data_IF_584060814113
#
_entry.id   IF_584060814113
#
_cell.length_a   1.000
_cell.length_b   1.000
_cell.length_c   1.000
_cell.angle_alpha   90.00
_cell.angle_beta   90.00
_cell.angle_gamma   90.00
#
_symmetry.space_group_name_H-M   'P 1'
#
loop_
_entity.id
_entity.type
_entity.pdbx_description
1 polymer ?
#
# COMPACT_ATOMS: atom_id res chain seq x y z
N UNK A 1 18.38 14.32 22.70
CA UNK A 1 17.27 15.21 21.89
C UNK A 1 16.84 14.57 20.17
N UNK A 2 15.70 14.36 19.88
CA UNK A 2 15.13 13.94 18.93
C UNK A 2 15.81 14.55 17.79
N UNK A 3 16.49 13.88 16.53
CA UNK A 3 16.79 14.39 15.81
C UNK A 3 15.21 14.57 14.62
N UNK A 4 15.00 15.75 14.04
CA UNK A 4 14.24 15.57 13.60
C UNK A 4 14.82 16.43 11.71
N UNK A 5 14.21 16.16 11.06
CA UNK A 5 14.07 16.51 9.61
C UNK A 5 12.95 17.07 8.43
N UNK A 6 13.35 17.94 7.91
CA UNK A 6 12.19 17.84 7.12
C UNK A 6 12.89 18.17 5.48
N UNK A 7 11.76 16.97 5.19
CA UNK A 7 12.29 17.18 3.49
C UNK A 7 11.22 17.92 2.69
N UNK A 8 11.55 18.46 1.73
CA UNK A 8 11.17 19.44 0.54
C UNK A 8 11.40 18.54 -0.24
N UNK A 9 10.13 18.17 -1.36
CA UNK A 9 10.09 16.98 -2.56
C UNK A 9 9.43 17.69 -3.81
N UNK A 10 10.26 18.48 -4.80
CA UNK A 10 10.00 18.78 -6.16
C UNK A 10 9.70 17.92 -7.12
N UNK A 11 8.73 17.26 -7.22
CA UNK A 11 8.69 15.78 -8.30
C UNK A 11 9.10 16.32 -9.84
N UNK A 12 8.29 17.61 -9.87
CA UNK A 12 8.46 17.95 -11.51
C UNK A 12 9.97 17.96 -11.71
N UNK A 13 10.99 18.61 -11.12
CA UNK A 13 12.44 19.15 -11.65
C UNK A 13 12.91 17.70 -10.72
N UNK A 14 12.72 16.67 -10.49
CA UNK A 14 13.21 15.69 -9.72
C UNK A 14 14.90 15.67 -8.64
N UNK A 15 14.29 17.00 -7.57
CA UNK A 15 15.02 17.26 -6.84
C UNK A 15 14.47 17.42 -5.23
N UNK A 16 14.96 16.66 -4.47
CA UNK A 16 14.65 17.01 -3.12
C UNK A 16 15.47 17.73 -2.32
N UNK A 17 15.25 18.35 -1.17
CA UNK A 17 15.76 19.12 0.08
C UNK A 17 15.52 18.51 1.15
N UNK A 18 16.31 17.93 2.20
CA UNK A 18 16.25 17.70 3.36
C UNK A 18 17.47 18.80 4.49
N UNK A 19 16.67 19.45 5.27
CA UNK A 19 16.92 20.14 6.06
C UNK A 19 16.71 19.73 7.38
N UNK A 20 17.39 20.41 8.57
CA UNK A 20 16.90 20.31 10.08
C UNK A 20 15.74 21.33 10.24
N UNK A 21 14.90 20.86 10.82
CA UNK A 21 13.40 20.63 11.79
C UNK A 21 14.45 22.44 11.82
N UNK A 22 14.66 23.47 12.29
CA UNK A 22 14.45 24.45 11.97
C UNK A 22 15.08 25.64 10.62
N UNK A 23 14.87 24.39 9.85
CA UNK A 23 15.15 25.14 8.46
C UNK A 23 16.40 25.43 7.77
N UNK A 24 17.60 24.68 8.40
CA UNK A 24 19.10 25.27 8.84
C UNK A 24 19.85 24.07 7.81
N UNK A 25 20.74 24.21 7.68
CA UNK A 25 21.90 23.03 7.11
C UNK A 25 21.31 22.11 6.46
N UNK A 26 20.42 22.71 4.65
CA UNK A 26 19.74 22.06 3.74
C UNK A 26 20.81 21.28 3.03
N UNK A 27 20.61 20.00 2.46
CA UNK A 27 20.76 19.44 1.38
C UNK A 27 20.12 19.29 -0.07
N UNK A 28 20.83 19.59 -1.27
CA UNK A 28 19.88 19.52 -2.19
C UNK A 28 20.47 17.65 -2.92
N UNK A 29 19.36 17.21 -3.48
CA UNK A 29 19.80 15.96 -3.96
C UNK A 29 19.16 15.69 -5.06
N UNK A 30 19.57 15.36 -6.25
CA UNK A 30 18.86 15.12 -7.56
C UNK A 30 18.79 13.60 -7.30
N UNK A 31 17.39 13.35 -8.36
CA UNK A 31 16.87 12.36 -7.80
C UNK A 31 16.37 11.61 -9.12
N UNK A 32 16.58 10.31 -9.88
CA UNK A 32 16.15 9.55 -10.74
C UNK A 32 14.68 8.59 -9.88
N UNK A 33 13.55 9.10 -9.50
CA UNK A 33 12.71 8.18 -9.08
C UNK A 33 11.76 8.03 -9.06
N UNK A 34 11.15 7.03 -9.08
CA UNK A 34 9.71 6.54 -8.36
C UNK A 34 9.28 6.80 -7.25
N UNK A 35 7.90 6.80 -6.81
CA UNK A 35 7.84 7.24 -5.31
C UNK A 35 8.16 6.08 -4.35
N UNK A 36 8.81 5.00 -4.47
CA UNK A 36 9.26 3.68 -3.74
C UNK A 36 10.82 4.96 -3.22
N UNK A 37 11.40 5.29 -3.74
CA UNK A 37 12.66 5.75 -3.57
C UNK A 37 12.68 6.75 -2.41
N UNK A 38 11.74 7.46 -2.25
CA UNK A 38 11.49 8.47 -1.29
C UNK A 38 11.12 7.83 -0.21
N UNK A 39 10.43 6.67 0.39
CA UNK A 39 10.11 5.56 1.05
C UNK A 39 11.88 5.47 1.52
N UNK A 40 12.46 4.63 0.47
CA UNK A 40 13.78 4.16 1.03
C UNK A 40 14.74 5.22 1.73
N UNK A 41 14.58 6.18 1.34
CA UNK A 41 15.40 7.99 1.67
C UNK A 41 15.35 7.99 3.38
N UNK A 42 13.83 7.76 3.70
CA UNK A 42 13.95 8.15 5.12
C UNK A 42 14.45 7.08 5.91
N UNK A 43 14.81 6.07 5.29
CA UNK A 43 15.21 5.12 6.39
C UNK A 43 16.99 5.26 6.12
N UNK A 44 17.05 5.28 5.81
CA UNK A 44 18.89 5.70 5.45
C UNK A 44 19.40 7.08 6.55
N UNK A 45 18.85 8.06 6.16
CA UNK A 45 19.04 8.91 7.65
C UNK A 45 18.87 8.29 8.79
N UNK A 46 20.00 9.00 10.27
CA UNK A 46 19.74 8.48 11.53
C UNK A 46 19.37 9.39 11.74
N UNK A 47 18.37 10.36 11.22
CA UNK A 47 16.90 10.97 12.37
C UNK A 47 15.70 10.13 12.63
N UNK A 48 15.36 10.56 13.80
CA UNK A 48 14.09 9.91 14.63
C UNK A 48 13.09 10.39 13.87
N UNK A 49 12.34 11.57 12.96
CA UNK A 49 11.52 11.91 12.29
C UNK A 49 11.82 12.73 11.21
N UNK A 50 10.95 12.21 9.96
CA UNK A 50 10.92 13.42 8.35
C UNK A 50 9.61 13.40 8.51
N UNK A 51 9.95 15.12 8.22
CA UNK A 51 8.54 15.78 7.77
C UNK A 51 8.88 16.20 5.95
N UNK A 52 7.60 15.60 5.16
CA UNK A 52 8.10 15.37 4.12
C UNK A 52 6.86 16.71 3.10
N UNK A 53 7.09 17.34 2.36
CA UNK A 53 6.64 18.42 2.40
C UNK A 53 6.34 18.40 0.75
N UNK A 54 5.45 18.11 -0.10
CA UNK A 54 5.51 18.52 -2.06
C UNK A 54 4.73 19.58 -2.08
N UNK A 55 4.99 20.06 -3.45
CA UNK A 55 4.72 21.33 -4.09
C UNK A 55 3.26 21.81 -4.20
N UNK A 56 2.12 20.28 -3.58
CA UNK A 56 0.62 21.00 -3.16
C UNK A 56 0.46 21.64 -1.74
N UNK A 57 1.43 21.97 -0.95
CA UNK A 57 0.96 22.14 0.45
C UNK A 57 0.97 21.33 1.18
N UNK A 58 1.26 19.87 0.79
CA UNK A 58 0.27 18.38 1.75
C UNK A 58 1.88 18.58 2.47
N UNK A 59 1.24 18.50 3.77
CA UNK A 59 2.16 18.11 4.36
C UNK A 59 2.37 16.44 5.23
N UNK A 60 3.62 15.99 5.33
CA UNK A 60 3.31 14.25 5.94
C UNK A 60 4.44 13.82 6.66
N UNK A 61 4.40 13.59 7.72
CA UNK A 61 5.05 13.08 9.25
C UNK A 61 5.45 11.99 8.62
N UNK A 62 6.66 12.04 8.99
CA UNK A 62 6.80 10.09 8.42
C UNK A 62 7.81 9.81 10.18
N UNK A 63 7.77 9.37 11.14
CA UNK A 63 8.41 9.18 12.00
C UNK A 63 9.03 8.19 11.77
N UNK A 64 10.13 8.24 11.77
CA UNK A 64 11.31 7.05 11.81
C UNK A 64 11.75 6.56 12.84
N UNK A 65 11.76 5.29 13.42
CA UNK A 65 11.64 4.82 14.58
C UNK A 65 11.42 4.59 15.87
N UNK A 66 9.80 4.27 15.56
CA UNK A 66 9.07 4.16 16.64
C UNK A 66 10.08 2.52 16.66
N UNK A 67 10.20 1.54 18.03
CA UNK A 67 10.68 0.00 17.81
C UNK A 67 9.91 -0.68 17.24
N UNK A 68 9.57 -0.61 15.84
CA UNK A 68 9.00 -1.70 14.85
C UNK A 68 9.04 -2.72 15.43
N UNK A 69 8.52 -3.39 15.48
CA UNK A 69 8.60 -5.19 15.95
C UNK A 69 8.49 -5.65 14.97
N UNK A 70 9.75 -5.69 13.97
CA UNK A 70 10.05 -6.64 12.84
C UNK A 70 9.52 -8.35 13.28
N UNK A 71 8.59 -8.76 12.88
CA UNK A 71 8.58 -10.36 12.42
C UNK A 71 8.80 -10.94 10.99
N UNK A 72 10.03 -11.80 11.24
CA UNK A 72 10.38 -12.32 9.87
C UNK A 72 9.57 -13.59 9.39
N UNK A 73 8.52 -12.81 7.98
CA UNK A 73 8.04 -13.94 7.22
C UNK A 73 9.18 -15.19 6.71
N UNK A 74 9.79 -14.16 6.09
CA UNK A 74 11.01 -15.03 5.59
C UNK A 74 12.55 -14.60 5.94
N UNK A 75 13.47 -14.96 5.52
CA UNK A 75 14.93 -14.55 5.43
C UNK A 75 15.22 -13.01 5.27
N UNK A 76 13.92 -12.43 4.15
CA UNK A 76 14.89 -11.39 3.76
C UNK A 76 12.96 -10.65 3.64
N UNK A 77 12.01 -11.12 4.07
CA UNK A 77 10.61 -10.58 4.36
C UNK A 77 10.10 -10.07 5.24
N UNK A 78 9.57 -9.29 5.85
CA UNK A 78 9.30 -8.51 7.33
C UNK A 78 7.75 -8.04 7.40
N UNK A 79 7.12 -8.12 8.40
CA UNK A 79 5.96 -7.84 9.06
C UNK A 79 6.25 -6.73 10.12
N UNK A 80 5.40 -6.26 9.99
CA UNK A 80 5.74 -4.73 10.67
C UNK A 80 3.92 -4.00 11.23
N UNK A 81 3.42 -4.39 12.29
CA UNK A 81 2.34 -3.71 12.67
C UNK A 81 2.61 -2.87 13.58
N UNK A 82 0.85 -1.55 12.92
CA UNK A 82 1.24 -0.88 13.56
C UNK A 82 -0.22 -0.66 14.77
N UNK A 83 -0.60 -0.07 15.92
CA UNK A 83 -1.50 0.02 17.01
C UNK A 83 -1.28 -1.34 17.39
N UNK A 84 -2.89 -1.78 17.55
CA UNK A 84 -3.36 -3.20 18.21
C UNK A 84 -4.28 -4.14 17.16
N UNK A 85 -3.01 -5.06 16.68
CA UNK A 85 -2.82 -5.97 16.09
C UNK A 85 -3.29 -7.49 16.28
N UNK A 86 -3.70 -8.28 15.98
CA UNK A 86 -3.40 -9.98 16.60
C UNK A 86 -2.92 -10.45 15.50
N UNK A 87 -1.90 -11.18 15.46
CA UNK A 87 -1.90 -12.52 14.20
C UNK A 87 -1.24 -13.50 14.37
N UNK A 88 -1.38 -14.65 13.33
CA UNK A 88 -0.86 -15.71 13.83
C UNK A 88 0.10 -16.48 12.90
N UNK A 89 1.25 -16.75 12.67
CA UNK A 89 1.85 -17.22 11.58
C UNK A 89 2.31 -18.29 11.71
N UNK A 90 2.28 -19.15 10.23
CA UNK A 90 2.66 -20.45 10.46
C UNK A 90 3.37 -20.71 8.83
N UNK A 91 5.12 -20.86 9.31
CA UNK A 91 5.93 -20.57 8.32
C UNK A 91 5.89 -22.18 7.29
N UNK A 92 5.56 -23.22 7.77
CA UNK A 92 5.57 -24.56 6.99
C UNK A 92 4.65 -24.24 6.59
N UNK A 93 3.14 -23.63 6.89
CA UNK A 93 2.38 -23.88 6.21
C UNK A 93 2.38 -22.61 5.06
N UNK A 94 3.39 -21.88 5.26
CA UNK A 94 2.95 -20.57 4.98
C UNK A 94 1.69 -19.50 4.71
N UNK A 95 1.20 -19.34 5.67
CA UNK A 95 -0.01 -18.76 6.10
C UNK A 95 0.62 -17.44 7.65
N UNK A 96 -0.46 -16.58 7.04
CA UNK A 96 -0.74 -15.56 7.91
C UNK A 96 -1.92 -14.99 8.18
N UNK A 97 -2.60 -15.12 8.92
CA UNK A 97 -3.97 -14.39 9.80
C UNK A 97 -3.92 -12.89 10.58
N UNK A 98 -4.43 -12.21 10.13
CA UNK A 98 -4.16 -11.04 11.03
C UNK A 98 -5.54 -10.59 11.19
N UNK A 99 -6.16 -10.36 12.49
CA UNK A 99 -7.02 -9.56 13.35
C UNK A 99 -6.74 -7.71 13.24
N UNK A 100 -7.29 -6.55 12.84
CA UNK A 100 -7.13 -5.33 12.94
C UNK A 100 -8.03 -4.80 13.71
N UNK A 101 -7.79 -4.75 15.19
CA UNK A 101 -8.52 -4.47 16.36
C UNK A 101 -9.23 -2.89 16.61
N UNK A 102 -8.70 -2.23 15.98
CA UNK A 102 -8.81 -0.67 15.64
C UNK A 102 -8.63 0.01 14.37
N UNK A 103 -9.42 0.79 14.22
CA UNK A 103 -9.63 2.20 13.39
C UNK A 103 -8.00 2.34 12.73
N UNK A 104 -7.14 2.37 13.89
CA UNK A 104 -5.53 2.80 13.21
C UNK A 104 -5.01 1.37 13.07
N UNK A 105 -5.25 0.21 13.41
CA UNK A 105 -4.40 -1.06 13.29
C UNK A 105 -4.27 -0.76 11.37
N UNK A 106 -3.04 -1.12 11.28
CA UNK A 106 -2.39 -0.79 9.94
C UNK A 106 -1.45 -2.56 9.97
N UNK A 107 -0.62 -3.14 8.71
CA UNK A 107 -0.25 -3.72 8.24
C UNK A 107 1.02 -3.27 7.17
N UNK A 108 2.21 -3.78 7.40
CA UNK A 108 2.92 -3.87 6.38
C UNK A 108 3.57 -4.67 6.17
N UNK A 109 4.00 -5.52 5.05
CA UNK A 109 4.84 -6.39 4.67
C UNK A 109 5.93 -6.41 3.99
N UNK A 110 6.74 -5.80 3.94
CA UNK A 110 8.31 -5.04 3.60
C UNK A 110 9.04 -6.42 3.24
N UNK A 111 9.81 -6.34 1.86
CA UNK A 111 10.56 -7.07 1.09
C UNK A 111 11.95 -5.80 1.68
N UNK A 112 12.97 -6.05 0.77
CA UNK A 112 12.84 -7.10 -0.36
C UNK A 112 13.14 -8.66 -0.22
N UNK A 113 12.29 -9.48 -1.49
CA UNK A 113 12.70 -10.53 -0.88
C UNK A 113 11.01 -11.06 -1.71
N UNK A 114 10.97 -12.74 -1.51
CA UNK A 114 9.83 -13.54 -2.20
C UNK A 114 8.82 -14.23 -1.55
N UNK A 115 7.34 -13.91 -1.71
CA UNK A 115 6.80 -14.96 -1.16
C UNK A 115 6.18 -15.81 -1.89
N UNK A 116 6.29 -17.14 -1.45
CA UNK A 116 6.27 -18.28 -2.47
C UNK A 116 5.10 -19.04 -1.78
N UNK A 117 3.71 -18.89 -2.76
CA UNK A 117 2.48 -20.19 -1.95
C UNK A 117 1.94 -19.13 -0.62
N UNK A 118 2.39 -18.13 -0.23
CA UNK A 118 1.72 -17.33 0.69
C UNK A 118 0.18 -17.21 0.46
N UNK A 119 -0.92 -17.36 2.03
CA UNK A 119 -2.14 -17.48 1.91
C UNK A 119 -2.01 -16.44 2.93
N UNK A 120 -2.69 -15.27 2.92
CA UNK A 120 -2.24 -14.34 3.89
C UNK A 120 -3.80 -13.78 3.78
N UNK A 121 -4.33 -13.32 4.99
CA UNK A 121 -5.55 -12.92 5.44
C UNK A 121 -5.63 -11.90 6.22
N UNK A 122 -6.60 -10.41 6.12
CA UNK A 122 -6.34 -9.89 7.16
C UNK A 122 -8.45 -9.26 7.34
N UNK A 123 -8.52 -9.50 8.44
CA UNK A 123 -9.91 -8.34 8.88
C UNK A 123 -9.89 -7.71 9.86
N UNK A 124 -10.91 -7.07 9.79
CA UNK A 124 -10.90 -6.03 10.74
C UNK A 124 -12.60 -5.74 11.78
N UNK A 125 -12.38 -6.15 13.03
CA UNK A 125 -12.85 -5.85 14.40
C UNK A 125 -13.62 -4.39 14.28
N UNK A 126 -12.76 -3.49 13.63
CA UNK A 126 -12.91 -2.07 14.46
C UNK A 126 -14.11 -1.40 14.22
N UNK A 127 -14.72 -0.93 14.63
CA UNK A 127 -16.00 0.37 14.29
C UNK A 127 -15.52 1.36 13.20
N UNK A 128 -16.52 1.50 12.46
CA UNK A 128 -15.90 2.47 11.84
C UNK A 128 -15.90 3.89 12.09
N UNK A 129 -14.92 4.61 12.41
CA UNK A 129 -14.29 5.73 12.90
C UNK A 129 -13.91 6.90 11.48
N UNK A 130 -13.49 7.64 11.92
CA UNK A 130 -12.90 8.90 10.98
C UNK A 130 -12.26 8.03 9.93
N UNK A 131 -11.84 8.11 8.61
CA UNK A 131 -10.93 7.46 8.00
C UNK A 131 -9.71 8.77 7.97
N UNK A 132 -8.87 8.36 8.26
CA UNK A 132 -7.72 8.91 8.35
C UNK A 132 -6.88 7.98 7.07
N UNK A 133 -6.88 9.34 5.96
CA UNK A 133 -6.71 8.89 4.57
C UNK A 133 -4.99 8.08 4.37
N UNK A 134 -4.19 8.90 5.41
CA UNK A 134 -2.79 8.45 5.49
C UNK A 134 -2.39 8.78 6.99
N UNK A 135 -2.12 7.33 7.35
CA UNK A 135 -1.37 7.54 8.77
C UNK A 135 0.22 8.36 8.57
N UNK A 136 0.52 8.18 10.03
CA UNK A 136 1.81 8.97 10.37
C UNK A 136 2.93 8.40 9.35
N UNK A 137 2.93 6.87 9.02
CA UNK A 137 4.02 6.59 7.85
C UNK A 137 3.33 6.73 5.99
N UNK A 138 2.64 7.39 5.97
CA UNK A 138 2.02 7.96 4.55
C UNK A 138 1.10 6.46 3.83
N UNK A 139 0.76 5.12 4.86
CA UNK A 139 0.32 4.49 4.40
C UNK A 139 -1.04 4.61 4.12
N UNK A 140 -1.84 3.88 2.54
CA UNK A 140 -2.91 4.38 2.79
C UNK A 140 -3.73 2.74 3.26
N UNK A 141 -3.06 1.73 3.45
CA UNK A 141 -3.37 0.67 2.99
C UNK A 141 -4.09 0.12 4.24
N UNK A 142 -5.03 -0.97 4.64
CA UNK A 142 -4.87 -1.86 6.01
C UNK A 142 -3.74 -2.88 5.92
N UNK A 143 -3.73 -3.40 4.87
CA UNK A 143 -2.74 -3.70 4.53
C UNK A 143 -2.11 -3.57 3.38
N UNK A 144 -0.68 -3.32 3.96
CA UNK A 144 0.09 -2.96 2.67
C UNK A 144 1.21 -3.81 2.43
N UNK A 145 1.50 -4.38 0.88
CA UNK A 145 3.05 -4.78 0.63
C UNK A 145 3.51 -3.82 0.11
N UNK A 146 5.26 -3.64 0.46
CA UNK A 146 5.94 -2.95 -0.48
C UNK A 146 7.23 -3.69 -0.59
N UNK A 147 7.34 -3.30 -2.24
CA UNK A 147 8.91 -4.29 -2.64
C UNK A 147 9.48 -5.36 -2.49
N UNK A 148 8.03 -6.55 -2.40
CA UNK A 148 7.58 -7.90 -2.54
C UNK A 148 7.87 -8.21 -3.90
N UNK A 149 8.48 -9.47 -3.92
CA UNK A 149 8.31 -10.83 -5.43
C UNK A 149 7.12 -11.47 -4.87
N UNK A 150 6.10 -11.85 -5.58
CA UNK A 150 5.20 -12.81 -5.29
C UNK A 150 4.80 -14.20 -6.22
N UNK A 151 5.21 -15.29 -5.56
CA UNK A 151 4.85 -16.17 -6.30
C UNK A 151 3.92 -17.03 -5.60
N UNK A 152 2.77 -16.89 -6.84
CA UNK A 152 1.68 -18.00 -6.38
C UNK A 152 0.66 -17.81 -4.58
N UNK A 153 1.13 -16.67 -4.68
CA UNK A 153 -0.16 -15.71 -3.27
C UNK A 153 -1.15 -15.85 -3.19
N UNK A 154 -2.09 -15.43 -2.40
CA UNK A 154 -3.37 -15.97 -2.53
C UNK A 154 -3.77 -14.61 -0.99
N UNK A 155 -4.67 -13.56 -1.24
CA UNK A 155 -5.04 -12.69 -0.12
C UNK A 155 -6.09 -12.49 -0.06
N UNK A 156 -6.41 -12.20 0.90
CA UNK A 156 -7.79 -12.08 1.49
C UNK A 156 -7.87 -11.20 2.33
N UNK A 157 -9.07 -10.39 2.04
CA UNK A 157 -9.43 -8.72 3.06
C UNK A 157 -10.83 -8.94 3.13
N UNK A 158 -11.18 -8.38 4.27
CA UNK A 158 -12.49 -8.65 4.88
C UNK A 158 -12.58 -7.55 5.97
N UNK A 159 -14.12 -6.67 5.63
CA UNK A 159 -13.91 -5.65 6.38
C UNK A 159 -12.97 -4.43 7.17
N UNK A 160 -12.36 -4.01 6.08
CA UNK A 160 -11.60 -2.93 6.29
C UNK A 160 -11.80 -1.57 6.23
N UNK A 161 -11.02 -0.95 7.64
CA UNK A 161 -11.50 0.87 7.55
C UNK A 161 -10.58 1.74 7.38
N UNK A 162 -9.68 1.32 5.84
CA UNK A 162 -8.49 2.05 5.75
C UNK A 162 -9.25 2.72 4.41
N UNK A 163 -8.21 3.82 4.12
CA UNK A 163 -8.58 4.30 2.75
C UNK A 163 -8.53 3.08 1.75
N UNK A 164 -7.21 2.20 1.59
CA UNK A 164 -7.52 1.12 0.84
C UNK A 164 -7.17 0.07 2.05
N UNK A 165 -8.19 -0.95 1.19
CA UNK A 165 -8.05 -2.32 2.09
C UNK A 165 -7.09 -3.15 1.66
N UNK A 166 -6.63 -3.43 0.69
CA UNK A 166 -5.20 -3.62 0.21
C UNK A 166 -4.26 -2.84 -0.45
N UNK A 167 -3.13 -2.36 -0.48
CA UNK A 167 -2.56 -1.63 -1.24
C UNK A 167 -0.72 -2.71 -1.81
N UNK A 168 -0.80 -2.38 -2.72
CA UNK A 168 0.68 -2.99 -3.49
C UNK A 168 1.46 -2.31 -3.79
N UNK A 169 2.90 -1.86 -3.27
CA UNK A 169 3.81 -0.70 -3.83
C UNK A 169 4.82 -1.10 -3.87
N UNK A 170 5.48 -1.01 -5.48
CA UNK A 170 6.55 -1.54 -6.05
C UNK A 170 6.49 -2.73 -6.06
N UNK A 171 5.56 -3.71 -6.15
CA UNK A 171 5.12 -5.24 -6.29
C UNK A 171 5.80 -5.59 -7.66
N UNK A 172 6.45 -7.41 -7.58
CA UNK A 172 6.49 -7.56 -9.29
C UNK A 172 5.87 -9.38 -9.03
N UNK A 173 6.01 -10.12 -9.74
CA UNK A 173 5.75 -11.12 -10.08
C UNK A 173 4.23 -11.81 -10.60
N UNK A 174 4.15 -12.90 -9.64
CA UNK A 174 2.37 -13.50 -9.78
C UNK A 174 1.93 -13.35 -8.98
N UNK A 175 0.57 -13.66 -8.55
CA UNK A 175 -0.83 -13.62 -7.34
C UNK A 175 -1.90 -14.08 -8.18
N UNK A 176 -1.96 -15.36 -7.11
CA UNK A 176 -3.16 -16.38 -7.82
C UNK A 176 -4.57 -15.66 -7.49
N UNK A 177 -4.57 -15.29 -6.62
CA UNK A 177 -5.91 -14.78 -6.02
C UNK A 177 -5.93 -13.64 -4.99
N UNK A 178 -6.75 -12.42 -5.44
CA UNK A 178 -6.96 -11.28 -4.83
C UNK A 178 -8.46 -11.45 -4.21
N UNK A 179 -9.18 -11.81 -2.63
CA UNK A 179 -10.31 -11.05 -2.77
C UNK A 179 -10.89 -10.24 -1.63
N UNK A 180 -11.33 -8.85 -1.77
CA UNK A 180 -11.68 -8.03 -0.74
C UNK A 180 -13.30 -8.29 -0.75
N UNK A 181 -13.78 -7.64 0.91
CA UNK A 181 -15.24 -7.76 1.12
C UNK A 181 -15.68 -6.86 2.13
N UNK A 182 -16.20 -6.10 1.73
CA UNK A 182 -16.49 -4.63 2.54
C UNK A 182 -15.31 -3.35 3.16
N UNK A 183 -15.05 -3.02 2.36
CA UNK A 183 -14.07 -1.48 2.27
C UNK A 183 -14.97 -0.34 2.32
N UNK A 184 -14.48 0.29 3.60
CA UNK A 184 -14.96 1.61 3.60
C UNK A 184 -14.50 2.79 2.55
N UNK A 185 -13.67 2.61 2.10
CA UNK A 185 -12.92 3.35 0.78
C UNK A 185 -12.48 2.47 -0.39
N UNK A 186 -11.19 2.45 -0.56
CA UNK A 186 -10.70 1.94 -2.00
C UNK A 186 -11.02 -0.10 -1.53
N UNK A 187 -11.02 -0.43 -2.52
CA UNK A 187 -10.87 -1.88 -2.44
C UNK A 187 -9.68 -2.21 -2.46
N UNK A 188 -8.54 -2.56 -3.49
CA UNK A 188 -7.83 -3.07 -4.17
C UNK A 188 -6.87 -1.59 -4.64
N UNK A 189 -5.74 -1.25 -4.05
CA UNK A 189 -4.58 -0.24 -4.80
C UNK A 189 -3.40 -0.52 -4.99
N UNK A 190 -2.91 -0.70 -6.87
CA UNK A 190 -1.91 -1.36 -6.84
C UNK A 190 -0.54 -0.32 -7.63
N UNK A 191 0.39 0.04 -7.10
CA UNK A 191 1.11 1.49 -7.59
C UNK A 191 2.56 1.06 -8.21
N UNK A 192 3.07 1.37 -9.11
CA UNK A 192 4.30 1.01 -9.47
C UNK A 192 4.85 0.15 -9.85
N UNK A 193 3.78 -0.92 -9.57
CA UNK A 193 4.14 -2.58 -9.78
C UNK A 193 4.22 -3.15 -11.20
N UNK A 194 5.14 -4.33 -10.73
CA UNK A 194 5.03 -5.30 -12.42
C UNK A 194 4.11 -6.47 -11.95
N UNK A 195 3.00 -6.76 -12.01
CA UNK A 195 2.42 -7.97 -11.47
C UNK A 195 1.50 -8.82 -12.64
N UNK A 196 1.46 -9.82 -12.19
CA UNK A 196 -0.08 -10.84 -12.85
C UNK A 196 -0.71 -11.18 -11.53
N UNK A 197 -1.88 -10.88 -11.65
CA UNK A 197 -3.16 -11.59 -11.08
C UNK A 197 -3.96 -12.15 -11.28
N UNK A 198 -3.53 -13.40 -11.62
CA UNK A 198 -5.06 -14.55 -11.74
C UNK A 198 -6.67 -14.07 -11.91
N UNK A 199 -6.82 -14.01 -10.66
CA UNK A 199 -8.04 -13.57 -9.64
C UNK A 199 -8.06 -12.59 -8.99
N UNK A 200 -9.11 -11.45 -9.33
CA UNK A 200 -9.24 -10.32 -8.55
C UNK A 200 -11.02 -10.17 -8.23
N UNK A 201 -11.45 -10.31 -7.00
CA UNK A 201 -12.70 -10.68 -6.59
C UNK A 201 -12.98 -9.75 -5.62
N UNK A 202 -13.46 -8.51 -5.74
CA UNK A 202 -13.67 -7.23 -4.55
C UNK A 202 -15.43 -6.99 -4.69
N UNK A 203 -16.37 -7.11 -3.41
CA UNK A 203 -17.69 -6.93 -3.10
C UNK A 203 -17.16 -5.98 -2.25
N UNK A 204 -18.22 -4.87 -2.39
CA UNK A 204 -18.71 -3.63 -1.22
C UNK A 204 -17.92 -2.78 -1.31
N UNK A 205 -16.81 -2.30 -1.57
CA UNK A 205 -16.33 -0.71 -1.61
C UNK A 205 -17.34 0.48 -1.72
N UNK A 206 -16.68 1.51 -0.69
CA UNK A 206 -17.77 2.73 -0.88
C UNK A 206 -17.12 3.86 -1.84
N UNK A 207 -16.16 3.32 -2.14
CA UNK A 207 -15.43 4.26 -3.21
C UNK A 207 -14.84 3.17 -4.36
N UNK A 208 -13.53 3.33 -5.09
CA UNK A 208 -13.08 2.68 -6.23
C UNK A 208 -12.80 1.22 -5.68
N UNK A 209 -13.54 -0.22 -6.43
CA UNK A 209 -13.16 -1.44 -5.95
C UNK A 209 -11.19 -1.76 -6.69
N UNK A 210 -10.74 -1.51 -7.71
CA UNK A 210 -9.63 -1.40 -8.13
C UNK A 210 -9.22 -0.06 -8.81
N UNK A 211 -7.86 0.31 -8.20
CA UNK A 211 -7.58 1.66 -8.88
C UNK A 211 -5.64 0.95 -8.85
N UNK A 212 -5.09 1.23 -10.39
CA UNK A 212 -4.09 0.71 -11.19
C UNK A 212 -3.45 1.87 -11.59
N UNK A 213 -1.65 2.11 -10.68
CA UNK A 213 -1.42 3.75 -11.08
C UNK A 213 0.05 2.92 -11.36
N UNK A 214 0.70 3.40 -12.36
CA UNK A 214 2.81 3.72 -12.65
C UNK A 214 2.66 2.22 -12.88
N UNK A 215 2.35 1.26 -13.16
CA UNK A 215 3.24 0.35 -13.97
C UNK A 215 2.46 -0.97 -15.23
N UNK A 216 3.07 -2.07 -14.87
CA UNK A 216 2.36 -3.34 -16.03
C UNK A 216 2.01 -4.00 -15.24
N UNK A 217 0.21 -4.03 -15.60
CA UNK A 217 -0.66 -4.84 -14.97
C UNK A 217 -1.47 -6.12 -16.36
N UNK A 218 -0.77 -7.63 -15.74
CA UNK A 218 -1.66 -8.44 -16.84
C UNK A 218 -2.77 -9.05 -15.41
N UNK A 219 -4.03 -9.10 -15.86
CA UNK A 219 -5.14 -9.45 -14.61
C UNK A 219 -5.86 -11.12 -15.95
N UNK A 220 -6.11 -11.85 -15.19
CA UNK A 220 -7.02 -12.60 -15.97
C UNK A 220 -8.19 -12.70 -15.49
N UNK A 221 -8.89 -12.44 -14.27
CA UNK A 221 -10.05 -12.47 -14.42
C UNK A 221 -10.46 -11.00 -13.16
N UNK A 222 -11.31 -10.26 -13.60
CA UNK A 222 -11.75 -9.56 -12.67
C UNK A 222 -13.25 -9.60 -12.55
N UNK A 223 -13.65 -9.54 -11.08
CA UNK A 223 -15.14 -9.84 -10.92
C UNK A 223 -15.31 -8.88 -9.34
N UNK A 224 -15.83 -7.68 -9.93
CA UNK A 224 -15.75 -6.81 -9.21
C UNK A 224 -17.90 -6.52 -8.97
N UNK A 225 -18.26 -6.18 -7.94
CA UNK A 225 -19.62 -5.62 -7.16
C UNK A 225 -19.69 -4.90 -6.18
N UNK A 226 -20.42 -3.62 -6.63
CA UNK A 226 -20.87 -2.62 -5.46
C UNK A 226 -20.06 -2.27 -5.16
N UNK A 227 -19.38 -1.03 -6.17
CA UNK A 227 -18.37 -0.04 -6.21
C UNK A 227 -18.71 1.24 -6.45
N UNK A 228 -18.63 1.44 -5.22
CA UNK A 228 -19.63 3.00 -5.03
C UNK A 228 -19.71 4.58 -6.05
N UNK A 229 -17.84 4.19 -6.12
CA UNK A 229 -17.67 4.86 -7.81
C UNK A 229 -17.30 4.27 -8.60
N UNK A 230 -15.53 3.71 -8.64
CA UNK A 230 -15.52 3.44 -10.22
C UNK A 230 -15.23 1.40 -9.96
N UNK A 231 -15.56 0.73 -10.87
CA UNK A 231 -15.28 -0.67 -10.78
C UNK A 231 -13.68 -0.76 -10.86
N UNK A 232 -12.91 -0.24 -12.09
CA UNK A 232 -11.36 0.10 -12.55
C UNK A 232 -11.22 1.89 -12.37
N UNK A 233 -10.18 2.07 -12.04
CA UNK A 233 -9.64 3.00 -11.92
C UNK A 233 -7.96 2.82 -12.75
N UNK A 234 -7.66 3.46 -13.72
CA UNK A 234 -6.72 2.99 -14.41
C UNK A 234 -5.60 5.10 -14.30
N UNK A 235 -4.51 4.77 -14.16
CA UNK A 235 -4.03 6.05 -13.64
C UNK A 235 -2.91 6.27 -14.26
N UNK A 236 -2.04 6.91 -14.67
CA UNK A 236 -0.89 7.59 -15.38
C UNK A 236 0.40 6.50 -15.73
N UNK A 237 0.29 6.32 -16.66
CA UNK A 237 1.78 6.05 -17.05
C UNK A 237 1.52 4.55 -16.67
N UNK A 238 0.46 4.18 -16.91
CA UNK A 238 -0.01 2.06 -16.41
C UNK A 238 -0.21 1.39 -17.70
N UNK A 239 -0.15 0.25 -17.72
CA UNK A 239 -0.64 0.02 -19.12
C UNK A 239 -1.04 -1.72 -18.32
N UNK A 240 -2.35 -2.11 -18.77
CA UNK A 240 -3.25 -2.47 -18.21
C UNK A 240 -3.46 -3.67 -19.66
N UNK A 241 -3.85 -5.03 -19.05
CA UNK A 241 -4.09 -6.10 -19.85
C UNK A 241 -4.84 -7.24 -19.24
N UNK A 242 -6.15 -7.18 -19.32
CA UNK A 242 -7.50 -7.79 -18.50
C UNK A 242 -8.10 -8.94 -19.65
N UNK A 243 -8.38 -10.23 -18.87
CA UNK A 243 -8.50 -11.54 -20.26
C UNK A 243 -10.18 -11.11 -19.78
N UNK A 244 -10.41 -11.15 -18.73
CA UNK A 244 -11.73 -11.27 -18.37
C UNK A 244 -12.72 -10.64 -17.48
N UNK A 245 -13.76 -9.57 -17.58
CA UNK A 245 -14.29 -8.81 -16.86
C UNK A 245 -15.31 -8.50 -16.77
N UNK A 246 -15.97 -8.70 -14.99
CA UNK A 246 -17.17 -8.44 -14.66
C UNK A 246 -17.26 -7.14 -13.92
N UNK A 247 -18.45 -6.38 -14.05
CA UNK A 247 -17.73 -5.02 -13.36
C UNK A 247 -19.79 -4.97 -12.77
N UNK A 248 -20.22 -5.31 -11.84
CA UNK A 248 -21.85 -5.16 -11.34
C UNK A 248 -22.18 -3.86 -10.20
N UNK A 249 -23.28 -3.06 -10.00
CA UNK A 249 -23.70 -2.37 -9.42
C UNK A 249 -22.51 -1.15 -8.75
N UNK A 250 -22.35 -0.48 -9.88
CA UNK A 250 -20.91 0.65 -9.85
C UNK A 250 -21.55 1.61 -10.87
N UNK A 251 -20.91 2.98 -10.42
CA UNK A 251 -21.28 4.29 -11.27
C UNK A 251 -20.48 4.51 -12.64
N UNK A 252 -19.11 4.12 -12.40
CA UNK A 252 -18.10 4.42 -13.34
C UNK A 252 -18.05 2.49 -13.53
N UNK A 253 -17.81 1.91 -14.33
CA UNK A 253 -17.30 0.32 -14.64
C UNK A 253 -15.91 0.52 -14.91
N UNK A 254 -15.36 1.50 -15.90
CA UNK A 254 -13.79 1.64 -15.98
C UNK A 254 -13.54 2.99 -16.38
N UNK A 255 -12.38 3.60 -15.81
CA UNK A 255 -12.39 5.04 -16.00
C UNK A 255 -11.14 4.97 -16.28
N UNK A 256 -10.28 5.51 -17.26
CA UNK A 256 -9.13 5.80 -17.57
C UNK A 256 -8.23 7.17 -17.51
N UNK A 257 -7.73 7.17 -16.90
CA UNK A 257 -6.70 8.69 -17.21
C UNK A 257 -5.90 9.02 -17.72
N UNK A 258 -5.43 10.25 -18.25
CA UNK A 258 -4.14 10.88 -18.67
C UNK A 258 -3.13 10.99 -17.88
#
# INVERSE_FOLDING_TARGET
ERKVEVAFIDIDNAIYEICNYDLTNCKIYEFDISAADIFSLASKNDSDSLFVFGKSKKSFLIESKSSDNFINLTSEVKLVTYSEVLYEIDTKKNTLDIELLTSRSKVKIIGPGELMNWKIKVSSNALESEIIRNDKNLLTGCLTFYNIEFTNVKIEATNQVCEDAVNLINAKGSIDSIEISNSVSDGLDIDFSNVYVGNITIKSSSNDCLDLSGGQYVIGNINLKGCNDKGVSIGETSHVQIQNINIEETYIGIAVKD
#
